data_IF_892485784090
#
_entry.id   IF_892485784090
#
_cell.length_a   1.000
_cell.length_b   1.000
_cell.length_c   1.000
_cell.angle_alpha   90.00
_cell.angle_beta   90.00
_cell.angle_gamma   90.00
#
_symmetry.space_group_name_H-M   'P 1'
#
loop_
_entity.id
_entity.type
_entity.pdbx_description
1 polymer ?
#
# COMPACT_ATOMS: atom_id res chain seq x y z
N UNK A 1 9.69 -15.94 -13.81
CA UNK A 1 11.67 -16.59 -13.36
C UNK A 1 11.94 -15.20 -13.58
N UNK A 2 12.46 -14.73 -15.23
CA UNK A 2 12.74 -13.19 -15.68
C UNK A 2 12.31 -11.80 -15.11
N UNK A 3 11.31 -12.18 -14.48
CA UNK A 3 10.42 -11.02 -13.94
C UNK A 3 10.73 -11.09 -12.37
N UNK A 4 10.91 -11.80 -11.93
CA UNK A 4 11.01 -12.37 -10.26
C UNK A 4 12.47 -11.21 -10.12
N UNK A 5 13.61 -11.51 -10.51
CA UNK A 5 14.80 -10.41 -10.35
C UNK A 5 14.57 -9.18 -10.83
N UNK A 6 13.44 -9.01 -12.06
CA UNK A 6 13.65 -7.63 -12.40
C UNK A 6 12.04 -6.62 -11.30
N UNK A 7 11.61 -7.45 -10.42
CA UNK A 7 10.50 -6.44 -9.86
C UNK A 7 11.61 -6.23 -8.24
N UNK A 8 11.88 -7.28 -7.95
CA UNK A 8 12.62 -7.03 -6.33
C UNK A 8 14.05 -6.59 -6.80
N UNK A 9 15.03 -6.93 -7.59
CA UNK A 9 16.26 -6.73 -8.23
C UNK A 9 16.87 -5.53 -8.85
N UNK A 10 16.20 -5.28 -10.17
CA UNK A 10 16.51 -4.82 -11.16
C UNK A 10 16.94 -5.30 -12.07
N UNK A 11 17.16 -6.81 -11.85
CA UNK A 11 17.98 -7.89 -12.61
C UNK A 11 17.21 -8.50 -13.73
N UNK A 12 17.52 -7.98 -15.12
CA UNK A 12 16.37 -8.56 -15.96
C UNK A 12 16.85 -9.49 -16.69
N UNK A 13 15.86 -10.68 -17.49
CA UNK A 13 16.69 -11.77 -18.55
C UNK A 13 17.89 -11.05 -19.60
N UNK A 14 18.18 -11.89 -20.07
CA UNK A 14 19.66 -11.55 -21.01
C UNK A 14 18.50 -11.36 -22.50
N UNK A 15 17.08 -12.17 -22.89
CA UNK A 15 16.30 -12.21 -23.96
C UNK A 15 15.56 -10.44 -23.93
N UNK A 16 15.54 -9.76 -22.47
CA UNK A 16 14.76 -8.69 -22.22
C UNK A 16 15.82 -7.69 -22.36
N UNK A 17 17.25 -7.88 -21.20
CA UNK A 17 18.28 -7.11 -21.51
C UNK A 17 18.38 -6.72 -22.95
N UNK A 18 18.36 -7.59 -23.85
CA UNK A 18 18.54 -7.55 -25.08
C UNK A 18 17.84 -6.84 -26.18
N UNK A 19 16.51 -7.02 -25.66
CA UNK A 19 15.12 -5.43 -26.08
C UNK A 19 15.44 -4.44 -25.39
N UNK A 20 16.17 -4.00 -24.44
CA UNK A 20 16.70 -2.81 -23.31
C UNK A 20 17.78 -2.01 -24.92
N UNK A 21 18.97 -3.32 -24.34
CA UNK A 21 19.88 -2.77 -25.29
C UNK A 21 19.28 -2.46 -26.93
N UNK A 22 18.48 -3.40 -27.42
CA UNK A 22 18.03 -2.63 -28.86
C UNK A 22 17.44 -1.32 -28.95
N UNK A 23 17.06 -0.91 -27.73
CA UNK A 23 16.38 0.61 -27.51
C UNK A 23 17.27 1.58 -27.04
N UNK A 24 18.73 1.09 -27.10
CA UNK A 24 19.80 2.25 -26.99
C UNK A 24 19.45 2.44 -25.42
N UNK A 25 18.84 1.47 -24.51
CA UNK A 25 19.31 1.86 -23.11
C UNK A 25 20.23 1.07 -22.48
N UNK A 26 21.26 1.59 -21.84
CA UNK A 26 22.41 1.23 -21.44
C UNK A 26 22.13 0.68 -19.93
N UNK A 27 22.43 -1.16 -20.08
CA UNK A 27 21.95 -2.04 -18.75
C UNK A 27 23.17 -2.43 -18.28
N UNK A 28 23.42 -2.27 -16.98
CA UNK A 28 24.69 -2.80 -16.53
C UNK A 28 23.72 -3.83 -15.51
N UNK A 29 24.64 -5.28 -16.19
CA UNK A 29 24.69 -6.55 -14.38
C UNK A 29 25.03 -6.10 -13.41
N UNK A 30 24.34 -5.80 -12.17
CA UNK A 30 25.11 -6.28 -10.78
C UNK A 30 26.35 -7.14 -11.13
N UNK A 31 27.39 -6.60 -10.48
CA UNK A 31 28.88 -6.85 -10.45
C UNK A 31 28.68 -8.73 -10.05
N UNK A 32 29.48 -9.53 -10.74
CA UNK A 32 29.32 -10.99 -10.27
C UNK A 32 29.70 -11.06 -8.82
N UNK A 33 30.70 -10.08 -7.75
CA UNK A 33 30.81 -10.21 -6.13
C UNK A 33 29.01 -9.60 -5.50
N UNK A 34 27.87 -9.71 -6.40
CA UNK A 34 26.88 -8.96 -5.82
C UNK A 34 26.05 -10.21 -4.70
N UNK A 35 26.72 -9.90 -3.54
CA UNK A 35 26.10 -10.78 -2.28
C UNK A 35 24.51 -10.56 -2.89
N UNK A 36 23.70 -11.94 -3.68
CA UNK A 36 22.26 -12.09 -3.80
C UNK A 36 21.29 -12.39 -2.52
N UNK A 37 22.51 -12.80 -1.39
CA UNK A 37 21.70 -12.94 -0.30
C UNK A 37 21.68 -11.88 0.26
N UNK A 38 22.46 -10.85 0.86
CA UNK A 38 22.50 -10.12 1.11
C UNK A 38 21.74 -8.57 0.27
N UNK A 39 21.41 -8.90 -1.24
CA UNK A 39 20.46 -7.66 -2.01
C UNK A 39 19.10 -8.39 -1.29
N UNK A 40 18.73 -9.82 -1.42
CA UNK A 40 17.31 -10.14 -1.23
C UNK A 40 17.20 -9.49 0.23
N UNK A 41 17.64 -9.32 1.64
CA UNK A 41 18.02 -9.19 3.08
C UNK A 41 18.02 -7.33 2.66
N UNK A 42 18.38 -7.14 1.84
CA UNK A 42 18.36 -5.37 1.75
C UNK A 42 16.78 -5.15 0.88
N UNK A 43 16.43 -5.95 0.39
CA UNK A 43 15.35 -5.62 -0.56
C UNK A 43 13.65 -6.39 0.31
N UNK A 44 13.82 -6.80 0.86
CA UNK A 44 13.20 -8.16 2.18
C UNK A 44 12.92 -7.49 2.73
N UNK A 45 14.14 -6.71 3.90
CA UNK A 45 13.54 -5.94 4.94
C UNK A 45 15.30 -5.64 5.84
N UNK A 46 15.71 -4.67 5.86
CA UNK A 46 15.99 -4.40 6.67
C UNK A 46 15.59 -4.40 7.63
N UNK A 47 14.69 -4.05 7.92
CA UNK A 47 13.25 -3.54 9.32
C UNK A 47 13.74 -3.74 10.35
N UNK A 48 14.53 -5.32 10.57
CA UNK A 48 14.60 -5.48 12.02
C UNK A 48 15.97 -6.27 11.92
N UNK A 49 16.89 -6.70 11.10
CA UNK A 49 17.84 -7.14 11.70
C UNK A 49 19.18 -6.89 12.24
N UNK A 50 18.83 -6.98 13.78
CA UNK A 50 20.01 -6.30 14.56
C UNK A 50 19.52 -7.04 15.80
N UNK A 51 20.54 -8.26 15.82
CA UNK A 51 21.11 -9.16 16.98
C UNK A 51 22.16 -9.25 16.82
N UNK A 52 23.01 -7.94 18.43
CA UNK A 52 24.20 -8.12 18.50
C UNK A 52 25.68 -7.76 17.53
N UNK A 53 25.86 -6.57 17.10
CA UNK A 53 26.97 -5.26 17.64
C UNK A 53 26.55 -4.40 16.51
N UNK A 54 26.94 -3.32 17.09
CA UNK A 54 26.79 -2.43 16.37
C UNK A 54 26.70 -1.52 15.31
N UNK A 55 25.70 -1.45 14.54
CA UNK A 55 25.52 -0.25 13.85
C UNK A 55 24.12 0.19 13.78
N UNK A 56 23.94 1.60 14.25
CA UNK A 56 22.70 2.63 14.16
C UNK A 56 21.95 2.37 13.10
N UNK A 57 20.80 1.92 13.14
CA UNK A 57 20.00 1.92 12.24
C UNK A 57 19.88 3.19 11.53
N UNK A 58 20.32 2.81 10.64
CA UNK A 58 20.96 3.64 9.16
C UNK A 58 19.51 4.13 8.45
N UNK A 59 19.71 5.82 8.73
CA UNK A 59 18.36 6.82 8.18
C UNK A 59 18.18 6.62 6.78
N UNK A 60 19.02 6.23 6.30
CA UNK A 60 19.22 5.91 4.49
C UNK A 60 18.57 4.93 4.16
N UNK A 61 17.36 3.75 4.92
CA UNK A 61 17.51 2.60 4.17
C UNK A 61 16.20 3.38 3.30
N UNK A 62 15.63 4.55 3.30
CA UNK A 62 15.03 4.70 2.19
C UNK A 62 15.94 5.16 0.54
N UNK A 63 17.21 5.61 0.61
CA UNK A 63 17.89 6.45 -0.49
C UNK A 63 18.26 5.38 -1.66
N UNK A 64 18.32 4.03 -1.53
CA UNK A 64 18.98 3.30 -2.33
C UNK A 64 17.17 2.24 -2.42
N UNK A 65 15.70 2.73 -2.05
CA UNK A 65 14.74 2.52 -2.97
C UNK A 65 14.48 3.26 -4.46
N UNK A 66 14.06 2.28 -5.15
CA UNK A 66 13.51 3.12 -6.54
C UNK A 66 12.81 4.39 -6.50
N UNK A 67 12.47 4.70 -5.13
CA UNK A 67 11.93 5.97 -4.75
C UNK A 67 12.86 7.19 -4.41
N UNK A 68 13.90 6.57 -3.75
CA UNK A 68 14.49 7.17 -3.66
C UNK A 68 15.73 7.77 -4.49
N UNK A 69 15.97 6.56 -5.22
CA UNK A 69 17.05 6.30 -6.87
C UNK A 69 16.23 7.73 -7.89
N UNK A 70 15.04 7.60 -7.23
CA UNK A 70 14.86 8.58 -8.30
C UNK A 70 14.58 10.17 -8.01
N UNK A 71 14.95 10.26 -7.44
CA UNK A 71 15.08 11.85 -6.34
C UNK A 71 14.09 12.92 -6.53
N UNK A 72 12.57 11.53 -6.11
CA UNK A 72 11.88 12.59 -5.98
C UNK A 72 11.06 12.62 -4.63
N UNK A 73 12.25 12.46 -3.73
CA UNK A 73 11.79 12.43 -2.48
C UNK A 73 10.44 11.91 -1.94
N UNK A 74 10.43 10.55 -1.81
CA UNK A 74 8.98 9.84 -2.23
C UNK A 74 9.11 8.90 -0.74
N UNK A 75 8.13 9.23 0.43
CA UNK A 75 7.95 8.24 1.54
C UNK A 75 6.79 7.55 1.25
N UNK A 76 6.99 6.10 1.85
CA UNK A 76 5.84 5.39 2.11
C UNK A 76 4.71 5.59 3.83
N UNK A 77 3.66 5.62 3.17
CA UNK A 77 2.92 5.99 4.61
C UNK A 77 1.69 5.18 4.44
N UNK A 78 1.38 4.54 5.86
CA UNK A 78 -0.17 3.86 6.06
C UNK A 78 -0.76 4.98 6.60
N UNK A 79 -2.11 4.70 6.56
CA UNK A 79 -3.35 5.34 7.44
C UNK A 79 -3.32 5.20 8.86
N UNK A 80 -2.71 6.02 9.61
CA UNK A 80 -3.00 5.71 10.84
C UNK A 80 -3.76 5.64 11.74
N UNK A 81 -5.11 5.80 11.43
CA UNK A 81 -6.11 5.30 12.24
C UNK A 81 -6.71 3.64 11.73
N UNK A 82 -6.18 3.71 10.67
CA UNK A 82 -6.82 2.14 10.14
C UNK A 82 -5.52 0.90 9.96
N UNK A 83 -4.33 1.44 10.13
CA UNK A 83 -2.73 0.71 10.39
C UNK A 83 -2.90 0.08 11.12
N UNK A 84 -2.70 -0.97 11.57
CA UNK A 84 -2.49 -1.60 13.27
C UNK A 84 -1.36 -2.60 12.49
N UNK A 85 -0.24 -2.13 12.69
CA UNK A 85 1.28 -3.02 12.31
C UNK A 85 1.52 -4.26 12.68
N UNK A 86 0.70 -4.31 13.83
CA UNK A 86 0.64 -5.70 14.88
C UNK A 86 -0.56 -6.98 14.67
N UNK A 87 -1.32 -6.34 13.87
CA UNK A 87 -2.52 -6.77 13.40
C UNK A 87 -2.59 -7.23 12.09
N UNK A 88 -1.33 -6.51 11.28
CA UNK A 88 -1.46 -7.56 9.96
C UNK A 88 -0.71 -8.49 9.24
N UNK A 89 -0.98 -9.74 8.44
CA UNK A 89 -0.47 -10.51 8.50
C UNK A 89 0.22 -11.06 7.38
N UNK A 90 1.64 -11.28 7.39
CA UNK A 90 2.33 -11.67 6.71
C UNK A 90 2.06 -12.78 5.43
N UNK A 91 1.73 -11.99 4.18
CA UNK A 91 1.30 -12.64 3.06
C UNK A 91 2.32 -13.69 2.45
N UNK A 92 2.44 -14.59 2.17
CA UNK A 92 3.37 -15.11 0.76
C UNK A 92 2.32 -15.76 0.25
N UNK A 93 2.89 -15.36 -1.33
CA UNK A 93 1.55 -16.07 -2.59
C UNK A 93 2.85 -16.90 -2.81
N UNK A 94 2.32 -18.21 -3.32
CA UNK A 94 2.57 -19.61 -3.37
C UNK A 94 2.34 -19.91 -4.58
N UNK A 95 3.24 -19.76 -6.17
CA UNK A 95 3.01 -20.53 -7.41
C UNK A 95 3.76 -20.44 -8.19
N UNK A 96 3.93 -20.47 -9.58
CA UNK A 96 4.62 -20.59 -10.32
C UNK A 96 4.45 -20.07 -11.49
N UNK A 97 2.85 -19.93 -11.57
CA UNK A 97 1.79 -18.61 -12.60
C UNK A 97 2.18 -17.36 -12.88
N UNK A 98 1.75 -16.49 -13.82
CA UNK A 98 1.54 -15.33 -14.46
C UNK A 98 1.01 -14.70 -13.24
N UNK A 99 -0.30 -15.15 -13.27
CA UNK A 99 -1.42 -15.00 -11.98
C UNK A 99 -0.97 -14.58 -10.60
N UNK A 100 -0.51 -15.87 -10.28
CA UNK A 100 0.64 -15.34 -8.78
C UNK A 100 1.42 -14.56 -8.32
N UNK A 101 2.39 -14.74 -9.80
CA UNK A 101 3.18 -13.12 -9.78
C UNK A 101 2.88 -11.76 -9.93
N UNK A 102 1.54 -11.79 -10.77
CA UNK A 102 0.50 -10.40 -10.60
C UNK A 102 0.06 -10.18 -9.60
N UNK A 103 -0.84 -11.16 -8.67
CA UNK A 103 -1.53 -10.48 -7.32
C UNK A 103 -0.22 -10.54 -6.82
N UNK A 104 1.05 -11.12 -6.31
CA UNK A 104 2.04 -10.79 -5.74
C UNK A 104 2.27 -9.42 -5.77
N UNK A 105 2.79 -8.84 -6.63
CA UNK A 105 3.33 -7.81 -7.21
C UNK A 105 2.47 -6.61 -6.90
N UNK A 106 1.01 -6.60 -6.87
CA UNK A 106 -0.20 -5.86 -6.70
C UNK A 106 -0.08 -5.91 -5.02
N UNK A 107 -0.08 -6.73 -4.66
CA UNK A 107 -0.20 -6.68 -2.84
C UNK A 107 0.82 -6.15 -2.59
N UNK A 108 2.07 -6.35 -2.83
CA UNK A 108 3.83 -5.53 -2.44
C UNK A 108 3.60 -4.47 -2.58
N UNK A 109 3.08 -3.79 -3.14
CA UNK A 109 2.42 -2.53 -3.41
C UNK A 109 1.69 -1.65 -2.55
N UNK A 110 0.67 -2.68 -1.81
CA UNK A 110 -0.23 -2.27 -1.19
C UNK A 110 -0.05 -2.36 0.40
N UNK A 111 0.94 -3.44 0.55
CA UNK A 111 1.07 -3.94 1.89
C UNK A 111 1.94 -4.00 2.38
N UNK A 112 3.04 -3.86 3.74
CA UNK A 112 4.28 -4.64 3.94
C UNK A 112 4.17 -6.57 4.19
N UNK A 113 5.10 -6.72 3.85
CA UNK A 113 5.49 -8.29 4.72
C UNK A 113 4.79 -9.17 3.52
N UNK A 114 4.91 -8.74 2.11
CA UNK A 114 4.18 -9.55 1.16
C UNK A 114 5.48 -10.38 0.73
N UNK A 115 4.92 -11.29 0.38
CA UNK A 115 7.04 -12.65 0.04
C UNK A 115 5.72 -13.36 -1.25
N UNK A 116 6.74 -13.95 -2.31
CA UNK A 116 6.71 -14.81 -3.54
C UNK A 116 7.85 -16.07 -3.37
N UNK A 117 6.75 -17.32 -3.57
CA UNK A 117 7.48 -18.12 -3.05
C UNK A 117 7.25 -19.36 -4.30
N UNK A 118 7.94 -19.14 -5.37
CA UNK A 118 7.39 -20.50 -6.51
C UNK A 118 7.80 -21.53 -6.10
N UNK A 119 6.94 -22.48 -6.20
CA UNK A 119 6.52 -23.91 -5.85
C UNK A 119 7.53 -24.44 -6.18
N UNK A 120 8.23 -24.33 -7.75
CA UNK A 120 9.22 -25.24 -8.25
C UNK A 120 9.99 -25.21 -7.08
N UNK A 121 10.85 -23.78 -6.65
CA UNK A 121 11.93 -23.49 -5.60
C UNK A 121 11.80 -23.81 -4.68
N UNK A 122 10.23 -24.28 -3.69
CA UNK A 122 10.05 -24.48 -2.79
C UNK A 122 10.21 -26.19 -2.57
N UNK A 123 9.78 -26.90 -3.72
CA UNK A 123 9.89 -28.25 -3.88
C UNK A 123 11.63 -28.55 -3.98
N UNK A 124 12.31 -27.65 -4.89
CA UNK A 124 13.62 -28.16 -4.74
C UNK A 124 14.36 -27.76 -3.35
N UNK A 125 14.20 -26.62 -2.68
CA UNK A 125 15.06 -26.55 -1.53
C UNK A 125 14.38 -27.57 -0.51
N UNK A 126 13.11 -27.85 -0.66
CA UNK A 126 12.59 -29.12 0.27
C UNK A 126 13.70 -30.41 0.44
N UNK A 127 13.45 -30.74 -1.05
CA UNK A 127 14.10 -31.56 -1.52
C UNK A 127 15.79 -32.32 -0.95
N UNK A 128 16.20 -31.02 -1.54
CA UNK A 128 17.30 -30.65 -1.00
C UNK A 128 17.92 -30.48 0.40
N UNK A 129 17.43 -30.03 0.97
CA UNK A 129 17.20 -30.22 2.93
C UNK A 129 16.79 -31.51 3.29
N UNK A 130 15.80 -31.93 2.88
CA UNK A 130 15.30 -33.68 3.39
C UNK A 130 16.92 -34.59 2.84
N UNK A 131 17.25 -33.86 1.79
CA UNK A 131 18.97 -34.95 1.50
C UNK A 131 20.07 -34.70 2.30
N UNK A 132 20.40 -33.38 2.91
CA UNK A 132 21.26 -32.99 3.95
C UNK A 132 20.78 -33.14 4.88
N UNK A 133 19.87 -33.17 5.81
CA UNK A 133 19.35 -34.09 6.91
C UNK A 133 19.77 -35.48 7.27
N UNK A 134 19.48 -36.52 5.66
CA UNK A 134 19.88 -37.73 5.80
C UNK A 134 21.44 -37.89 5.78
N UNK A 135 21.78 -37.26 5.04
CA UNK A 135 23.39 -37.49 4.51
C UNK A 135 24.00 -36.88 6.15
N UNK A 136 23.42 -35.73 6.77
CA UNK A 136 24.01 -35.37 8.23
C UNK A 136 24.06 -36.69 9.16
N UNK A 137 22.55 -37.25 9.14
CA UNK A 137 22.75 -38.34 10.06
C UNK A 137 23.60 -39.49 9.58
N UNK A 138 23.92 -39.57 8.51
CA UNK A 138 24.77 -41.04 7.75
C UNK A 138 25.98 -40.24 8.12
N UNK A 139 26.89 -39.02 8.39
CA UNK A 139 27.94 -38.64 8.57
C UNK A 139 29.08 -38.28 7.20
N UNK A 140 27.58 -38.24 6.02
CA UNK A 140 28.15 -37.49 4.77
C UNK A 140 28.40 -36.23 4.90
N UNK A 141 29.26 -35.46 3.66
CA UNK A 141 29.58 -34.24 3.66
C UNK A 141 28.31 -33.59 2.95
N UNK A 142 27.87 -32.52 3.31
CA UNK A 142 26.43 -31.82 2.77
C UNK A 142 26.38 -31.66 1.00
N UNK A 143 25.34 -31.88 0.40
CA UNK A 143 25.32 -31.02 -0.49
C UNK A 143 25.19 -29.63 -0.20
N UNK A 144 25.70 -28.91 -1.38
CA UNK A 144 25.63 -27.55 -2.04
C UNK A 144 24.07 -27.21 -2.26
N UNK A 145 23.56 -25.73 -1.84
CA UNK A 145 22.50 -25.79 -2.51
C UNK A 145 23.00 -24.80 -3.65
N UNK A 146 21.81 -24.72 -4.51
CA UNK A 146 21.71 -23.57 -5.62
C UNK A 146 21.34 -22.11 -4.78
N UNK A 147 21.30 -21.54 -5.79
CA UNK A 147 21.54 -20.21 -5.49
C UNK A 147 19.35 -20.12 -5.50
N UNK A 148 18.61 -20.49 -5.87
CA UNK A 148 17.10 -20.56 -5.31
C UNK A 148 16.81 -21.55 -4.49
N UNK A 149 17.42 -22.55 -4.07
CA UNK A 149 17.46 -22.99 -2.74
C UNK A 149 17.92 -22.80 -1.33
N UNK A 150 18.76 -21.50 -1.77
CA UNK A 150 19.42 -20.88 -1.15
C UNK A 150 18.15 -19.67 -0.51
N UNK A 151 17.73 -19.24 -1.55
CA UNK A 151 16.91 -17.75 -1.29
C UNK A 151 15.41 -18.25 -0.87
N UNK A 152 14.78 -19.56 -1.27
CA UNK A 152 13.73 -19.73 -0.75
C UNK A 152 14.12 -20.29 1.05
N UNK A 153 15.01 -20.66 1.13
CA UNK A 153 15.53 -20.65 2.62
C UNK A 153 15.19 -19.83 3.56
N UNK A 154 16.12 -19.08 2.61
CA UNK A 154 16.10 -17.22 3.08
C UNK A 154 15.10 -17.06 3.99
N UNK A 155 14.28 -16.71 2.76
CA UNK A 155 12.28 -15.72 2.72
C UNK A 155 11.76 -16.77 3.90
N UNK A 156 12.36 -18.36 4.00
CA UNK A 156 11.22 -19.31 4.28
C UNK A 156 11.77 -19.02 6.27
N UNK A 157 12.99 -18.51 6.26
CA UNK A 157 13.74 -18.49 7.77
C UNK A 157 13.19 -16.82 8.08
N UNK A 158 13.48 -16.07 7.42
CA UNK A 158 12.72 -14.55 7.69
C UNK A 158 11.25 -14.54 8.08
N UNK A 159 10.20 -15.28 7.08
CA UNK A 159 8.98 -15.05 7.78
C UNK A 159 8.64 -15.51 8.94
N UNK A 160 9.96 -15.97 9.73
CA UNK A 160 9.54 -16.21 11.01
C UNK A 160 10.22 -15.58 12.24
N UNK A 161 11.34 -14.87 11.69
CA UNK A 161 11.87 -13.76 12.58
C UNK A 161 10.77 -12.51 12.97
N UNK A 162 10.30 -12.11 11.34
CA UNK A 162 8.97 -11.42 11.98
C UNK A 162 8.07 -12.03 12.80
N UNK A 163 7.42 -13.36 12.81
CA UNK A 163 6.88 -13.74 14.18
C UNK A 163 7.06 -13.61 15.65
N UNK A 164 7.40 -12.75 16.35
CA UNK A 164 8.58 -12.28 17.64
C UNK A 164 7.46 -12.65 18.42
N UNK A 165 8.28 -12.99 19.93
CA UNK A 165 7.70 -12.72 21.08
C UNK A 165 6.75 -11.84 21.58
N UNK A 166 5.43 -11.88 21.78
CA UNK A 166 4.65 -10.59 22.22
C UNK A 166 3.76 -10.07 20.72
N UNK A 167 3.83 -10.81 19.53
CA UNK A 167 2.99 -10.82 18.31
C UNK A 167 1.70 -11.88 18.30
N UNK A 168 1.66 -12.33 19.49
CA UNK A 168 0.65 -13.83 19.09
C UNK A 168 -0.56 -13.94 18.09
N UNK A 169 -0.72 -12.34 17.58
CA UNK A 169 -1.52 -12.06 16.32
C UNK A 169 -1.44 -11.92 15.03
N UNK A 170 0.39 -11.94 14.93
CA UNK A 170 0.97 -12.30 13.80
C UNK A 170 0.94 -13.62 13.00
N UNK A 171 0.04 -13.78 12.14
CA UNK A 171 0.13 -14.80 11.52
C UNK A 171 0.45 -14.47 9.86
N UNK A 172 1.25 -15.74 9.55
CA UNK A 172 1.43 -16.13 8.18
C UNK A 172 0.38 -16.68 7.22
N UNK A 173 -0.01 -16.25 6.34
CA UNK A 173 -0.45 -16.34 5.17
C UNK A 173 -0.50 -16.62 4.48
N UNK A 174 -0.79 -18.24 3.73
CA UNK A 174 -0.44 -18.34 2.28
C UNK A 174 -1.62 -18.30 1.43
N UNK A 175 -1.65 -17.62 0.34
CA UNK A 175 -2.46 -17.62 -0.85
C UNK A 175 -1.66 -17.96 -1.82
N UNK A 176 -2.77 -18.43 -2.76
CA UNK A 176 -2.28 -18.48 -4.46
C UNK A 176 -3.82 -18.54 -5.83
N UNK A 177 -3.25 -17.54 -6.68
CA UNK A 177 -4.04 -18.09 -8.14
C UNK A 177 -4.42 -18.94 -8.38
N UNK A 178 -2.96 -19.92 -8.24
CA UNK A 178 -3.04 -21.15 -8.85
C UNK A 178 -2.98 -22.60 -8.58
N UNK A 179 -3.15 -22.19 -6.94
CA UNK A 179 -3.20 -23.34 -6.09
C UNK A 179 -4.33 -23.63 -5.58
N UNK A 180 -5.05 -24.86 -5.35
CA UNK A 180 -6.15 -25.08 -4.39
C UNK A 180 -5.63 -25.12 -2.77
N UNK A 181 -6.95 -25.10 -1.79
CA UNK A 181 -6.15 -24.93 -0.08
C UNK A 181 -5.69 -25.98 -0.07
N UNK A 182 -6.08 -27.23 -0.88
CA UNK A 182 -5.31 -28.55 -0.55
C UNK A 182 -4.02 -28.66 -0.61
N UNK A 183 -3.56 -27.90 -2.07
CA UNK A 183 -2.38 -27.91 -2.65
C UNK A 183 -1.62 -27.04 -1.60
N UNK A 184 -2.19 -25.57 -1.19
CA UNK A 184 -1.52 -24.97 0.14
C UNK A 184 -1.28 -25.40 1.25
N UNK A 185 -2.14 -25.80 1.85
CA UNK A 185 -1.94 -27.13 2.69
C UNK A 185 -0.92 -28.13 3.05
N UNK A 186 -0.17 -28.58 2.11
CA UNK A 186 0.70 -29.28 1.77
C UNK A 186 2.34 -28.86 1.54
N UNK A 187 2.22 -27.76 1.33
CA UNK A 187 3.16 -26.34 1.11
C UNK A 187 3.44 -25.98 2.60
N UNK A 188 2.48 -25.74 3.21
CA UNK A 188 2.81 -25.06 4.79
C UNK A 188 3.53 -25.47 5.53
N UNK A 189 3.61 -27.12 5.36
CA UNK A 189 4.77 -28.09 6.20
C UNK A 189 6.36 -27.97 5.62
N UNK A 190 6.34 -27.80 4.05
CA UNK A 190 7.92 -27.54 3.31
C UNK A 190 8.30 -26.26 3.50
N UNK A 191 7.55 -25.50 3.86
CA UNK A 191 7.59 -23.65 4.49
C UNK A 191 8.38 -23.97 6.16
N UNK A 192 7.97 -24.32 6.35
CA UNK A 192 8.00 -24.86 8.00
C UNK A 192 9.07 -26.08 8.44
N UNK A 193 9.24 -26.74 7.58
CA UNK A 193 10.36 -27.70 7.06
C UNK A 193 12.28 -26.95 6.66
N UNK A 194 11.85 -25.52 6.26
CA UNK A 194 12.93 -25.13 5.70
C UNK A 194 13.47 -23.98 6.84
N UNK A 195 12.12 -23.63 7.60
CA UNK A 195 13.15 -22.61 8.83
C UNK A 195 13.86 -23.09 9.91
N UNK A 196 15.20 -22.85 9.91
CA UNK A 196 15.82 -22.85 11.15
C UNK A 196 15.57 -23.05 12.35
N UNK A 197 14.18 -23.28 12.48
CA UNK A 197 13.30 -23.39 14.24
C UNK A 197 12.57 -24.63 13.85
N UNK A 198 11.82 -25.52 14.95
CA UNK A 198 11.25 -26.84 14.78
C UNK A 198 9.87 -26.34 13.98
N UNK A 199 9.46 -27.47 13.57
CA UNK A 199 8.41 -27.62 12.39
C UNK A 199 6.95 -27.55 13.28
N UNK A 200 6.67 -28.20 14.15
CA UNK A 200 5.70 -28.64 14.73
C UNK A 200 4.24 -27.06 15.62
N UNK A 201 5.05 -26.65 16.09
CA UNK A 201 5.49 -25.03 16.82
C UNK A 201 4.51 -24.04 15.73
N UNK A 202 5.22 -23.96 14.45
CA UNK A 202 5.02 -23.12 13.67
C UNK A 202 4.41 -23.63 12.30
N UNK A 203 4.17 -24.32 12.18
CA UNK A 203 2.94 -25.04 11.29
C UNK A 203 2.01 -24.34 11.74
N UNK A 204 1.42 -23.96 13.48
CA UNK A 204 0.61 -23.65 13.69
C UNK A 204 0.11 -22.17 12.96
N UNK A 205 0.86 -21.44 13.34
CA UNK A 205 1.12 -20.03 12.98
C UNK A 205 1.43 -19.60 11.41
N UNK A 206 0.95 -20.77 10.46
CA UNK A 206 0.58 -20.46 9.14
C UNK A 206 -0.97 -21.21 8.93
N UNK A 207 -1.43 -20.17 8.14
CA UNK A 207 -3.02 -19.96 7.75
C UNK A 207 -2.86 -20.23 6.16
N UNK A 208 -3.78 -20.78 5.60
CA UNK A 208 -4.03 -21.12 3.89
C UNK A 208 -5.42 -20.29 4.13
N UNK A 209 -5.29 -19.11 3.01
CA UNK A 209 -6.61 -18.39 2.96
C UNK A 209 -6.69 -18.03 1.77
N UNK A 210 -7.97 -17.91 0.79
CA UNK A 210 -8.33 -17.45 -0.28
C UNK A 210 -8.08 -16.21 -0.48
N UNK A 211 -8.21 -16.06 -1.72
CA UNK A 211 -7.57 -14.67 -2.31
C UNK A 211 -8.65 -13.23 -2.00
N UNK A 212 -10.09 -13.91 -1.70
CA UNK A 212 -11.27 -13.12 -1.81
C UNK A 212 -10.91 -12.58 -0.49
N UNK A 213 -10.35 -13.06 0.72
CA UNK A 213 -10.21 -12.52 2.37
C UNK A 213 -8.77 -11.69 2.05
N UNK A 214 -8.57 -10.95 1.16
CA UNK A 214 -7.40 -10.16 0.83
C UNK A 214 -8.09 -8.79 1.43
N UNK A 215 -7.27 -8.39 2.56
CA UNK A 215 -7.99 -6.81 3.11
C UNK A 215 -7.35 -6.08 1.89
N UNK A 216 -7.82 -4.81 1.84
CA UNK A 216 -7.94 -3.78 0.67
C UNK A 216 -8.39 -2.76 1.94
N UNK A 217 -8.11 -2.99 2.86
CA UNK A 217 -9.05 -1.49 3.82
C UNK A 217 -7.08 -0.96 4.54
N UNK A 218 -6.36 -1.42 4.58
CA UNK A 218 -5.14 -0.42 4.88
C UNK A 218 -4.47 -0.92 3.77
N UNK A 219 -4.05 0.38 2.74
CA UNK A 219 -3.02 0.15 1.67
C UNK A 219 -1.70 1.16 2.15
N UNK A 220 -0.53 0.96 1.70
CA UNK A 220 0.43 2.04 1.86
C UNK A 220 0.11 2.55 0.35
N UNK A 221 -0.13 4.18 0.40
CA UNK A 221 0.72 4.93 -0.22
C UNK A 221 1.70 6.02 -0.51
N UNK A 222 2.19 5.89 -1.77
CA UNK A 222 3.34 6.55 -1.95
C UNK A 222 3.43 7.92 -2.07
N UNK A 223 3.72 9.03 -0.99
CA UNK A 223 3.51 10.47 -1.34
C UNK A 223 4.81 10.80 -1.21
N UNK A 224 4.85 12.38 -1.49
CA UNK A 224 6.16 12.97 -0.99
C UNK A 224 6.19 12.87 0.63
N UNK A 225 7.37 13.48 0.70
CA UNK A 225 8.24 13.27 1.85
C UNK A 225 7.97 14.43 2.84
N UNK A 226 7.33 14.97 4.23
CA UNK A 226 6.71 15.80 4.65
C UNK A 226 5.62 16.75 3.43
N UNK A 227 4.97 16.11 3.13
CA UNK A 227 3.81 16.11 2.29
C UNK A 227 2.27 15.44 2.79
N UNK A 228 2.96 14.67 3.69
CA UNK A 228 1.59 14.01 4.29
C UNK A 228 0.26 14.40 5.35
N UNK A 229 -0.45 13.56 5.42
CA UNK A 229 -1.62 14.63 6.42
C UNK A 229 -1.59 15.83 6.57
N UNK A 230 -1.15 16.95 6.01
CA UNK A 230 -1.57 18.12 6.25
C UNK A 230 -2.89 18.28 6.66
N UNK A 231 -3.36 18.93 7.49
CA UNK A 231 -4.79 19.79 8.63
C UNK A 231 -4.94 20.49 8.18
N UNK A 232 -6.06 21.42 8.06
CA UNK A 232 -6.54 22.50 7.65
C UNK A 232 -7.83 22.59 7.59
N UNK A 233 -8.45 23.79 8.55
CA UNK A 233 -9.84 24.18 8.79
C UNK A 233 -10.18 24.79 7.61
N UNK A 234 -11.64 24.54 7.28
CA UNK A 234 -12.33 24.88 6.08
C UNK A 234 -13.86 24.88 6.74
N UNK A 235 -14.02 26.35 5.77
CA UNK A 235 -15.42 27.21 6.77
C UNK A 235 -16.21 26.45 4.78
N UNK A 236 -17.74 26.13 5.60
CA UNK A 236 -18.76 25.69 4.50
C UNK A 236 -20.08 26.21 4.77
N UNK A 237 -20.61 26.75 3.76
CA UNK A 237 -22.21 27.48 4.19
C UNK A 237 -22.61 27.17 2.63
N UNK A 238 -23.87 25.98 3.29
CA UNK A 238 -24.87 25.36 2.31
C UNK A 238 -24.31 24.60 1.88
N UNK A 239 -22.88 23.49 2.28
CA UNK A 239 -22.16 22.73 1.54
C UNK A 239 -20.89 23.25 0.50
N UNK A 240 -21.11 24.52 0.46
CA UNK A 240 -19.75 24.92 -0.45
C UNK A 240 -18.56 25.38 0.40
N UNK A 241 -17.49 25.46 0.02
CA UNK A 241 -16.48 26.20 0.44
C UNK A 241 -16.17 27.72 0.10
N UNK A 242 -15.96 28.10 1.61
CA UNK A 242 -16.04 30.04 1.07
C UNK A 242 -14.65 29.88 0.82
N UNK A 243 -13.67 29.47 0.88
CA UNK A 243 -12.39 29.95 0.24
C UNK A 243 -11.82 28.58 -0.47
N UNK A 244 -11.10 28.88 -2.11
CA UNK A 244 -10.58 27.94 -2.00
C UNK A 244 -9.46 27.08 -1.34
N UNK A 245 -9.18 25.42 -1.57
CA UNK A 245 -8.21 24.94 -1.17
C UNK A 245 -6.88 25.18 -1.35
N UNK A 246 -5.89 25.80 -0.63
CA UNK A 246 -4.56 25.97 -1.04
C UNK A 246 -4.37 24.55 -0.98
N UNK A 247 -4.17 23.96 -2.47
CA UNK A 247 -3.40 22.95 -2.56
C UNK A 247 -2.04 22.62 -2.39
N UNK A 248 -1.39 21.74 -1.57
CA UNK A 248 -0.18 21.40 -1.56
C UNK A 248 1.04 21.56 -2.72
N UNK A 249 2.40 21.98 -2.70
CA UNK A 249 3.32 22.22 -3.75
C UNK A 249 4.34 20.98 -3.14
N UNK A 250 4.57 20.35 -4.50
CA UNK A 250 5.78 19.34 -4.17
C UNK A 250 6.89 20.86 -3.17
N UNK A 251 7.55 19.91 -2.51
CA UNK A 251 8.53 20.54 -1.20
C UNK A 251 9.92 20.09 -1.65
N UNK A 252 10.35 19.31 -2.12
CA UNK A 252 11.77 18.63 -2.42
C UNK A 252 11.96 18.91 -3.97
N UNK A 253 11.28 19.34 -4.89
CA UNK A 253 12.20 19.47 -5.96
C UNK A 253 12.53 21.06 -5.69
N UNK A 254 14.17 21.42 -6.42
CA UNK A 254 14.53 22.83 -6.35
C UNK A 254 13.61 23.54 -7.62
N UNK A 255 13.24 22.67 -8.64
CA UNK A 255 12.57 23.56 -10.00
C UNK A 255 11.57 22.66 -10.13
N UNK A 256 10.32 23.20 -10.00
CA UNK A 256 9.12 22.41 -10.66
C UNK A 256 8.91 22.66 -12.35
N UNK A 257 9.46 22.18 -13.09
CA UNK A 257 9.47 22.58 -13.95
C UNK A 257 8.24 21.36 -15.44
N UNK A 258 7.20 22.61 -15.68
CA UNK A 258 5.57 21.92 -16.98
C UNK A 258 5.78 22.18 -18.04
N UNK A 259 5.84 21.10 -18.56
CA UNK A 259 4.97 19.90 -18.70
C UNK A 259 5.55 18.86 -17.91
N UNK A 260 6.66 19.05 -17.55
CA UNK A 260 7.37 17.52 -17.21
C UNK A 260 7.18 16.87 -15.80
N UNK A 261 6.60 17.76 -14.91
CA UNK A 261 6.06 17.72 -13.73
C UNK A 261 4.42 17.60 -13.70
N UNK A 262 4.09 16.67 -12.84
CA UNK A 262 2.57 16.50 -12.50
C UNK A 262 2.59 15.43 -11.28
N UNK A 263 1.65 15.88 -10.01
CA UNK A 263 1.58 15.33 -8.77
C UNK A 263 -0.09 15.41 -8.64
N UNK A 264 -0.21 14.40 -8.21
CA UNK A 264 -1.46 14.21 -7.59
C UNK A 264 -2.45 14.44 -5.91
N UNK A 265 -3.25 15.41 -5.89
CA UNK A 265 -3.53 15.95 -4.47
C UNK A 265 -4.36 14.74 -3.82
N UNK A 266 -4.41 14.23 -2.98
CA UNK A 266 -5.65 13.64 -2.13
C UNK A 266 -6.40 14.56 -1.45
N UNK A 267 -7.64 14.43 -1.16
CA UNK A 267 -8.12 15.32 0.10
C UNK A 267 -9.39 14.43 0.80
N UNK A 268 -8.97 14.24 1.81
CA UNK A 268 -10.15 13.38 3.02
C UNK A 268 -10.61 14.80 3.65
N UNK A 269 -11.94 14.99 3.82
CA UNK A 269 -12.58 16.16 4.05
C UNK A 269 -13.66 14.86 5.49
N UNK A 270 -13.38 15.70 6.84
CA UNK A 270 -13.89 14.90 7.95
C UNK A 270 -15.47 14.77 7.98
N UNK A 271 -16.06 13.15 8.32
CA UNK A 271 -17.45 12.95 8.19
C UNK A 271 -17.84 13.25 6.76
N UNK A 272 -17.44 13.18 5.84
CA UNK A 272 -17.81 13.37 4.30
C UNK A 272 -16.50 12.26 3.52
N UNK A 273 -17.29 11.51 2.78
CA UNK A 273 -16.89 10.63 1.39
C UNK A 273 -17.95 9.90 0.36
N UNK A 274 -17.55 10.91 -0.64
CA UNK A 274 -19.19 10.38 -1.65
C UNK A 274 -18.68 9.16 -2.11
N UNK A 275 -19.99 7.94 -2.36
CA UNK A 275 -19.19 7.12 -3.75
C UNK A 275 -18.88 7.54 -4.37
N UNK A 276 -17.76 6.23 -4.91
CA UNK A 276 -16.71 6.34 -5.98
C UNK A 276 -17.26 6.11 -7.15
N UNK A 277 -17.77 7.00 -7.61
CA UNK A 277 -18.71 7.34 -9.11
C UNK A 277 -18.18 8.28 -9.48
N UNK A 278 -17.66 8.23 -10.96
CA UNK A 278 -16.55 9.30 -11.58
C UNK A 278 -17.32 11.02 -12.13
N UNK A 279 -18.65 10.80 -11.99
CA UNK A 279 -19.15 12.37 -11.96
C UNK A 279 -19.15 13.04 -10.54
N UNK A 280 -18.92 12.16 -9.56
CA UNK A 280 -19.19 12.95 -8.57
C UNK A 280 -17.96 13.68 -7.90
N UNK A 281 -17.17 13.15 -8.54
CA UNK A 281 -15.71 13.98 -8.25
C UNK A 281 -15.60 15.61 -8.83
N UNK A 282 -16.31 16.07 -10.11
CA UNK A 282 -16.68 16.86 -10.79
C UNK A 282 -17.48 17.76 -10.30
N UNK A 283 -18.15 17.22 -9.53
CA UNK A 283 -19.21 18.18 -8.64
C UNK A 283 -18.98 18.16 -7.28
N UNK A 284 -17.89 18.09 -6.91
CA UNK A 284 -17.49 18.13 -5.65
C UNK A 284 -16.53 18.83 -5.58
N UNK A 285 -15.29 18.36 -6.47
CA UNK A 285 -14.26 19.40 -6.51
C UNK A 285 -14.36 20.53 -7.95
N UNK A 286 -14.73 21.78 -7.96
CA UNK A 286 -14.91 22.99 -9.10
C UNK A 286 -13.24 23.06 -9.00
N UNK A 287 -12.79 22.74 -10.29
CA UNK A 287 -11.50 22.99 -10.48
C UNK A 287 -11.85 23.98 -11.51
N UNK A 288 -10.82 25.31 -11.49
CA UNK A 288 -10.61 26.62 -12.07
C UNK A 288 -9.72 25.66 -13.52
N UNK A 289 -10.71 25.39 -14.47
CA UNK A 289 -10.36 25.09 -16.32
C UNK A 289 -10.02 23.59 -16.32
N UNK A 290 -9.15 22.97 -16.82
CA UNK A 290 -9.44 21.63 -17.39
C UNK A 290 -8.54 20.69 -16.40
N UNK A 291 -9.06 19.63 -15.81
CA UNK A 291 -8.63 19.12 -14.72
C UNK A 291 -9.22 17.52 -14.11
N UNK A 292 -8.85 16.76 -14.18
CA UNK A 292 -9.22 15.41 -13.53
C UNK A 292 -9.43 15.35 -12.03
N UNK A 293 -10.69 14.90 -11.96
CA UNK A 293 -10.89 14.89 -10.02
C UNK A 293 -11.62 13.49 -10.28
N UNK A 294 -11.24 12.54 -9.46
CA UNK A 294 -11.86 11.52 -8.88
C UNK A 294 -12.17 11.15 -7.36
N UNK A 295 -13.35 10.49 -7.25
CA UNK A 295 -13.25 9.96 -5.80
C UNK A 295 -12.80 8.61 -5.54
N UNK A 296 -11.77 8.68 -4.81
CA UNK A 296 -10.63 7.40 -4.57
C UNK A 296 -11.09 6.72 -3.02
N UNK A 297 -10.49 5.79 -2.64
CA UNK A 297 -10.89 4.96 -1.35
C UNK A 297 -10.65 6.03 -0.10
N UNK A 298 -9.44 6.84 -0.48
CA UNK A 298 -9.23 7.58 0.80
C UNK A 298 -9.80 9.11 0.99
N UNK A 299 -10.52 9.31 -0.16
CA UNK A 299 -11.19 10.81 -0.21
C UNK A 299 -11.26 11.46 -1.96
N UNK A 300 -11.04 12.62 -1.87
CA UNK A 300 -11.34 13.21 -3.44
C UNK A 300 -9.75 13.27 -3.90
N UNK A 301 -9.47 12.64 -5.14
CA UNK A 301 -8.43 13.50 -5.14
C UNK A 301 -8.55 13.97 -6.88
N UNK A 302 -7.26 14.67 -6.99
CA UNK A 302 -7.57 15.85 -8.46
C UNK A 302 -5.88 16.25 -9.04
N UNK A 303 -5.66 16.12 -10.21
CA UNK A 303 -4.29 16.17 -10.74
C UNK A 303 -3.79 17.69 -10.49
N UNK A 304 -2.73 18.01 -10.58
CA UNK A 304 -1.88 19.10 -10.48
C UNK A 304 -0.64 19.09 -11.54
N UNK A 305 -0.36 20.41 -12.05
CA UNK A 305 -1.11 21.15 -12.73
C UNK A 305 -2.05 20.62 -13.32
N UNK A 306 -2.83 21.72 -13.79
CA UNK A 306 -4.33 21.73 -14.30
C UNK A 306 -3.66 21.40 -16.11
N UNK A 307 -4.52 20.83 -16.94
CA UNK A 307 -4.79 20.52 -17.95
C UNK A 307 -3.74 21.61 -19.07
N UNK A 308 -4.31 22.57 -18.70
CA UNK A 308 -3.96 24.38 -19.59
C UNK A 308 -3.15 24.39 -18.60
N UNK A 309 -1.75 24.79 -19.46
CA UNK A 309 -0.81 25.50 -18.88
C UNK A 309 -0.15 26.73 -20.12
N UNK A 310 0.14 27.60 -19.43
CA UNK A 310 0.25 28.65 -20.31
C UNK A 310 1.62 29.55 -19.71
N UNK A 311 2.67 28.63 -19.22
CA UNK A 311 3.55 29.45 -18.56
C UNK A 311 3.35 29.86 -17.17
N UNK A 312 4.75 30.52 -16.57
CA UNK A 312 4.55 31.10 -15.27
C UNK A 312 5.13 30.37 -14.01
N UNK A 313 5.08 30.79 -12.75
CA UNK A 313 5.57 30.22 -11.73
C UNK A 313 5.03 28.93 -11.30
N UNK A 314 5.09 28.04 -10.53
CA UNK A 314 4.23 26.86 -9.79
C UNK A 314 3.00 27.31 -9.11
N UNK A 315 3.20 28.88 -8.51
CA UNK A 315 1.81 29.14 -8.03
C UNK A 315 0.98 29.37 -8.75
N UNK A 316 0.94 30.03 -10.18
CA UNK A 316 0.17 30.58 -10.91
C UNK A 316 -0.65 29.29 -11.51
N UNK A 317 0.01 28.18 -11.85
CA UNK A 317 -0.59 26.91 -12.40
C UNK A 317 -0.76 25.88 -11.67
N UNK A 318 -1.03 25.71 -9.85
CA UNK A 318 -1.33 25.41 -9.14
C UNK A 318 -3.04 25.43 -9.01
N UNK A 319 -3.86 23.96 -9.42
CA UNK A 319 -4.86 24.49 -9.05
C UNK A 319 -5.16 24.96 -7.87
N UNK A 320 -6.28 25.93 -7.38
CA UNK A 320 -6.64 26.08 -5.99
C UNK A 320 -8.42 25.65 -5.91
N UNK A 321 -8.92 24.40 -5.92
CA UNK A 321 -9.81 23.74 -6.05
C UNK A 321 -10.96 24.63 -5.42
N UNK A 322 -13.00 25.25 -5.43
CA UNK A 322 -13.24 24.68 -3.97
C UNK A 322 -14.24 23.74 -4.27
N UNK A 323 -14.24 23.49 -2.61
CA UNK A 323 -15.51 22.10 -2.64
C UNK A 323 -16.60 22.57 -2.68
N UNK A 324 -17.42 21.60 -2.98
CA UNK A 324 -19.23 21.66 -2.63
C UNK A 324 -19.14 19.85 -2.36
N UNK A 325 -19.90 20.27 -0.63
CA UNK A 325 -20.75 18.89 -0.13
C UNK A 325 -21.14 18.55 -0.62
N UNK A 326 -21.72 17.35 -1.14
CA UNK A 326 -23.24 17.28 -2.08
C UNK A 326 -23.64 16.35 -0.75
N UNK A 327 -25.20 16.99 -0.87
CA UNK A 327 -25.83 16.04 0.04
C UNK A 327 -26.53 14.88 -0.57
N UNK A 328 -26.63 13.99 0.33
CA UNK A 328 -27.57 12.41 0.44
C UNK A 328 -28.02 12.20 -0.37
N UNK A 329 -29.31 13.14 -0.82
CA UNK A 329 -30.41 13.28 -1.59
C UNK A 329 -30.00 13.72 -2.75
N UNK A 330 -28.96 15.38 -3.08
CA UNK A 330 -28.54 15.21 -4.26
C UNK A 330 -27.47 13.87 -5.06
N UNK A 331 -26.49 13.17 -3.91
CA UNK A 331 -25.86 12.20 -4.53
C UNK A 331 -27.21 11.19 -4.56
N UNK A 332 -27.99 10.65 -4.28
CA UNK A 332 -28.77 9.57 -4.51
C UNK A 332 -30.10 9.88 -5.99
N UNK A 333 -30.22 11.36 -6.18
CA UNK A 333 -30.69 11.95 -7.24
C UNK A 333 -29.90 11.74 -8.19
N UNK A 334 -28.29 12.14 -8.60
CA UNK A 334 -27.68 11.94 -9.77
C UNK A 334 -27.33 10.01 -9.79
N UNK A 335 -27.20 9.30 -9.05
CA UNK A 335 -26.88 7.89 -9.34
C UNK A 335 -28.42 7.58 -10.35
N UNK A 336 -29.65 8.12 -9.68
CA UNK A 336 -30.55 7.70 -10.62
C UNK A 336 -30.86 8.45 -11.70
N UNK A 337 -30.33 9.06 -11.24
CA UNK A 337 -30.71 10.21 -13.08
C UNK A 337 -31.15 9.69 -14.22
N UNK A 338 -30.28 8.77 -14.57
CA UNK A 338 -30.71 8.26 -16.32
C UNK A 338 -31.66 7.65 -15.54
N UNK A 339 -32.32 6.74 -14.95
CA UNK A 339 -33.43 6.06 -14.75
C UNK A 339 -34.90 6.80 -14.84
N UNK A 340 -35.91 6.25 -14.76
CA UNK A 340 -37.02 6.84 -14.27
C UNK A 340 -37.43 6.89 -12.99
N UNK A 341 -36.49 6.64 -12.48
CA UNK A 341 -36.30 6.66 -10.38
C UNK A 341 -36.52 7.94 -10.01
N UNK A 342 -37.83 8.47 -9.58
CA UNK A 342 -37.65 9.98 -8.34
C UNK A 342 -37.06 9.96 -6.98
N UNK A 343 -36.27 10.04 -6.86
CA UNK A 343 -35.66 10.13 -5.33
C UNK A 343 -36.19 11.29 -4.29
N UNK A 344 -36.91 11.00 -3.41
CA UNK A 344 -37.52 12.11 -2.50
C UNK A 344 -37.45 11.69 -0.58
N UNK A 345 -36.79 12.67 -0.13
CA UNK A 345 -37.35 12.13 1.30
C UNK A 345 -38.69 11.56 1.86
N UNK A 346 -39.03 10.72 2.25
CA UNK A 346 -40.33 10.64 2.97
C UNK A 346 -41.05 11.93 3.64
N UNK A 347 -42.01 11.83 4.44
CA UNK A 347 -42.91 13.09 4.81
C UNK A 347 -41.84 12.93 6.16
N UNK A 348 -41.46 12.05 6.90
CA UNK A 348 -40.72 11.85 7.96
C UNK A 348 -39.55 11.79 7.85
N UNK A 349 -38.14 11.58 6.78
CA UNK A 349 -37.25 12.27 6.85
C UNK A 349 -37.51 13.88 6.65
N UNK A 350 -38.77 14.42 6.34
CA UNK A 350 -38.98 15.91 5.67
C UNK A 350 -38.81 16.66 6.98
N UNK A 351 -39.30 15.54 8.06
CA UNK A 351 -40.03 16.16 9.16
C UNK A 351 -38.30 16.00 10.11
N UNK A 352 -37.60 15.15 9.73
CA UNK A 352 -36.06 15.12 10.61
C UNK A 352 -35.63 16.43 9.76
N UNK A 353 -35.30 16.42 8.97
CA UNK A 353 -34.04 17.53 8.37
C UNK A 353 -34.73 19.28 8.94
N UNK A 354 -36.08 19.22 9.03
CA UNK A 354 -36.76 20.40 9.37
C UNK A 354 -36.12 20.50 10.64
N UNK A 355 -36.47 19.71 12.06
CA UNK A 355 -35.92 18.90 13.21
C UNK A 355 -34.30 19.50 13.43
N UNK A 356 -33.70 18.86 12.49
CA UNK A 356 -32.55 19.07 12.74
C UNK A 356 -31.52 20.76 11.91
N UNK A 357 -32.55 21.11 10.98
CA UNK A 357 -32.13 22.56 10.98
C UNK A 357 -32.45 23.71 11.59
N UNK A 358 -33.69 23.33 12.51
CA UNK A 358 -34.05 24.44 13.47
C UNK A 358 -33.54 24.12 14.97
N UNK A 359 -33.31 22.67 14.89
CA UNK A 359 -32.69 23.00 16.63
C UNK A 359 -30.91 22.15 16.70
N UNK A 360 -30.71 21.71 15.69
CA UNK A 360 -29.33 20.98 15.58
C UNK A 360 -29.64 19.82 15.52
N UNK A 361 -28.75 19.02 15.47
CA UNK A 361 -28.32 17.12 15.56
C UNK A 361 -28.06 17.06 16.99
N UNK A 362 -28.84 15.95 17.34
CA UNK A 362 -29.04 15.53 18.24
C UNK A 362 -27.36 15.33 19.50
N UNK A 363 -25.67 15.00 18.73
CA UNK A 363 -25.04 15.32 19.19
C UNK A 363 -24.31 16.65 19.60
N UNK A 364 -25.42 18.29 19.37
CA UNK A 364 -24.91 19.18 19.43
C UNK A 364 -25.56 18.98 21.02
N UNK A 365 -26.66 18.55 20.67
CA UNK A 365 -27.72 18.82 22.17
C UNK A 365 -27.13 18.48 23.43
N UNK A 366 -26.23 17.39 23.30
CA UNK A 366 -25.56 16.49 24.47
C UNK A 366 -24.61 17.48 24.96
N UNK A 367 -23.91 17.65 24.23
CA UNK A 367 -22.45 18.35 24.30
C UNK A 367 -23.11 20.29 25.34
N UNK A 368 -23.89 20.71 24.52
CA UNK A 368 -24.18 21.91 25.44
C UNK A 368 -25.13 21.80 26.89
N UNK A 369 -25.89 20.49 27.30
CA UNK A 369 -26.36 19.85 28.52
C UNK A 369 -25.10 19.43 30.05
N UNK A 370 -23.93 20.05 29.74
CA UNK A 370 -22.78 19.73 30.23
C UNK A 370 -23.10 21.32 31.32
N UNK A 371 -23.48 20.85 32.93
CA UNK A 371 -23.38 22.01 33.47
C UNK A 371 -22.12 22.74 33.65
N UNK A 372 -22.51 24.22 33.80
CA UNK A 372 -20.44 24.65 34.15
C UNK A 372 -20.51 24.50 35.53
N UNK A 373 -19.29 23.87 35.60
CA UNK A 373 -18.92 23.95 36.74
C UNK A 373 -18.48 25.21 36.99
N UNK A 374 -19.27 25.64 38.24
CA UNK A 374 -18.94 27.19 39.23
C UNK A 374 -17.74 27.62 39.89
N UNK A 375 -16.52 28.39 38.58
CA UNK A 375 -16.12 29.07 39.42
C UNK A 375 -16.13 29.47 41.20
N UNK A 376 -15.93 28.82 41.88
CA UNK A 376 -15.84 29.58 43.22
C UNK A 376 -14.05 29.45 44.02
N UNK A 377 -13.75 30.51 44.14
CA UNK A 377 -12.48 31.12 45.18
C UNK A 377 -11.46 30.69 44.90
#
# INVERSE_FOLDING_TARGET
MKMMAYAQTGAASDAYLDKLRALGIAVEAPADDSDSDGFVEYVMGHRNWITIQNRWADEHILEDSPAAISGLHLGQYYRTDRHLAHEEPIVVVVGDTVDDFCFYYSLSRLHDGVFWLPVAWLNSAYKRSAQNRRRQAAGEPLASMTEEQRLVRSIASHLWTQIGPGREAERIELRSMSLSQAQLRSRKTQIAALSIFGVDQRSAAVECKEIVATSTACTCSVIEENNYATYRGAVFIDGVGVSPIDTPKPKNFSKIHVPGHYWMTSLEVEGYMPPSLPYLGTETIKLQGFGQVRVANDGLAYLCPGSAYFGGDVDVVTVRPRLTLLDDLTIMSRYFGDSAIKVKYSDKGNYVLDTVRRFGGLNKQASSSAPAQHAVS
#
